data_IF_553515861235
#
_entry.id   IF_553515861235
#
_cell.length_a   1.000
_cell.length_b   1.000
_cell.length_c   1.000
_cell.angle_alpha   90.00
_cell.angle_beta   90.00
_cell.angle_gamma   90.00
#
_symmetry.space_group_name_H-M   'P 1'
#
loop_
_entity.id
_entity.type
_entity.pdbx_description
1 polymer ?
#
# COMPACT_ATOMS: atom_id res chain seq x y z
N UNK A 1 -18.38 -63.98 26.47
CA UNK A 1 -18.77 -63.59 25.73
C UNK A 1 -19.25 -62.14 25.17
N UNK A 2 -18.88 -61.41 24.37
CA UNK A 2 -19.65 -60.96 23.54
C UNK A 2 -19.84 -59.45 24.00
N UNK A 3 -19.02 -58.65 23.64
CA UNK A 3 -19.48 -57.08 23.21
C UNK A 3 -20.73 -56.33 23.50
N UNK A 4 -20.22 -55.17 24.26
CA UNK A 4 -21.36 -53.68 23.30
C UNK A 4 -20.57 -52.37 23.27
N UNK A 5 -20.71 -51.93 22.36
CA UNK A 5 -19.97 -51.16 21.00
C UNK A 5 -20.59 -49.08 21.32
N UNK A 6 -19.68 -48.60 21.06
CA UNK A 6 -20.31 -47.34 20.76
C UNK A 6 -19.84 -46.45 21.70
N UNK A 7 -18.59 -45.61 21.70
CA UNK A 7 -18.14 -44.49 21.98
C UNK A 7 -17.40 -43.66 20.82
N UNK A 8 -18.44 -43.05 19.83
CA UNK A 8 -17.88 -42.06 18.79
C UNK A 8 -19.10 -41.72 18.74
N UNK A 9 -19.14 -40.16 19.26
CA UNK A 9 -19.60 -38.71 18.67
C UNK A 9 -19.50 -37.39 20.04
N UNK A 10 -18.70 -36.95 18.75
CA UNK A 10 -18.77 -35.17 19.39
C UNK A 10 -17.74 -34.36 20.32
N UNK A 11 -16.66 -34.16 19.69
CA UNK A 11 -16.07 -32.52 19.49
C UNK A 11 -15.10 -32.37 20.65
N UNK A 12 -14.02 -32.36 20.35
CA UNK A 12 -13.02 -31.79 20.54
C UNK A 12 -12.65 -30.41 19.77
N UNK A 13 -11.96 -29.55 20.37
CA UNK A 13 -11.26 -28.24 20.53
C UNK A 13 -11.90 -26.77 20.40
N UNK A 14 -12.05 -27.01 21.53
CA UNK A 14 -11.84 -24.62 21.54
C UNK A 14 -10.31 -24.83 20.99
N UNK A 15 -10.84 -23.70 20.18
CA UNK A 15 -9.69 -22.76 19.29
C UNK A 15 -10.04 -21.28 19.57
N UNK A 16 -9.38 -20.72 20.26
CA UNK A 16 -9.77 -19.42 20.65
C UNK A 16 -9.52 -18.67 19.67
N UNK A 17 -10.59 -18.13 18.77
CA UNK A 17 -10.49 -16.98 17.92
C UNK A 17 -9.92 -15.89 18.41
N UNK A 18 -8.70 -15.29 18.09
CA UNK A 18 -8.38 -13.67 18.24
C UNK A 18 -8.90 -13.53 17.41
N UNK A 19 -9.76 -12.98 17.42
CA UNK A 19 -10.25 -11.89 16.41
C UNK A 19 -9.94 -10.33 16.92
N UNK A 20 -8.83 -10.52 16.19
CA UNK A 20 -7.68 -8.67 15.28
C UNK A 20 -8.69 -8.41 14.34
N UNK A 21 -9.53 -7.06 14.29
CA UNK A 21 -9.80 -6.21 13.46
C UNK A 21 -9.30 -5.79 12.51
N UNK A 22 -9.43 -6.17 11.52
CA UNK A 22 -8.47 -5.45 10.35
C UNK A 22 -9.88 -4.88 9.66
N UNK A 23 -9.70 -3.65 9.86
CA UNK A 23 -10.40 -2.49 9.15
C UNK A 23 -10.09 -2.20 7.61
N UNK A 24 -9.66 -3.33 6.89
CA UNK A 24 -9.30 -3.09 5.76
C UNK A 24 -9.38 -4.40 4.72
N UNK A 25 -10.74 -4.83 4.74
CA UNK A 25 -11.49 -5.76 3.62
C UNK A 25 -11.32 -5.68 2.74
N UNK A 26 -9.81 -5.54 1.59
CA UNK A 26 -10.03 -5.91 0.50
C UNK A 26 -10.12 -7.17 -0.18
N UNK A 27 -11.13 -7.92 -1.10
CA UNK A 27 -11.97 -8.78 -1.30
C UNK A 27 -10.70 -9.76 -2.07
N UNK A 28 -10.21 -10.75 -0.98
CA UNK A 28 -8.99 -11.54 -1.53
C UNK A 28 -9.85 -12.93 -2.08
N UNK A 29 -9.65 -12.94 -3.35
CA UNK A 29 -10.17 -14.01 -4.31
C UNK A 29 -8.86 -14.94 -4.29
N UNK A 30 -9.51 -16.45 -4.15
CA UNK A 30 -8.29 -17.33 -4.35
C UNK A 30 -9.12 -18.38 -5.06
N UNK A 31 -8.22 -19.33 -5.98
CA UNK A 31 -9.05 -20.35 -6.33
C UNK A 31 -8.61 -21.29 -5.80
N UNK A 32 -9.19 -23.02 -5.70
CA UNK A 32 -9.11 -24.54 -4.73
C UNK A 32 -7.81 -24.71 -4.52
N UNK A 33 -6.74 -24.37 -4.61
CA UNK A 33 -5.39 -24.50 -4.40
C UNK A 33 -4.94 -23.11 -3.44
N UNK A 34 -5.35 -21.68 -3.60
CA UNK A 34 -5.18 -20.58 -3.07
C UNK A 34 -4.07 -20.11 -3.22
N UNK A 35 -4.41 -19.74 -4.70
CA UNK A 35 -3.47 -19.39 -5.46
C UNK A 35 -4.39 -17.98 -5.95
N UNK A 36 -3.74 -16.51 -5.62
CA UNK A 36 -4.70 -15.35 -5.49
C UNK A 36 -4.72 -14.83 -6.94
N UNK A 37 -5.69 -14.31 -7.58
CA UNK A 37 -5.87 -13.85 -8.78
C UNK A 37 -5.14 -12.46 -8.86
N UNK A 38 -4.69 -11.95 -10.29
CA UNK A 38 -4.29 -10.70 -10.44
C UNK A 38 -5.22 -9.84 -10.26
N UNK A 39 -4.68 -8.65 -10.05
CA UNK A 39 -5.71 -7.54 -9.86
C UNK A 39 -5.62 -6.15 -10.77
N UNK A 40 -6.59 -5.54 -11.38
CA UNK A 40 -6.10 -4.23 -12.17
C UNK A 40 -5.68 -2.96 -10.60
N UNK A 41 -5.07 -1.89 -11.46
CA UNK A 41 -4.77 -0.85 -10.13
C UNK A 41 -5.67 -0.35 -9.36
N UNK A 42 -7.14 0.01 -10.23
CA UNK A 42 -8.61 0.52 -10.18
C UNK A 42 -8.60 0.02 -8.63
N UNK A 43 -9.16 -1.71 -8.53
CA UNK A 43 -9.27 -2.45 -7.60
C UNK A 43 -8.01 -2.19 -6.55
N UNK A 44 -6.68 -2.45 -6.83
CA UNK A 44 -5.95 -2.61 -5.82
C UNK A 44 -5.83 -1.10 -4.89
N UNK A 45 -6.19 0.19 -5.38
CA UNK A 45 -5.73 1.43 -4.96
C UNK A 45 -6.93 1.33 -4.07
N UNK A 46 -8.53 0.97 -3.83
CA UNK A 46 -9.84 1.69 -3.68
C UNK A 46 -10.01 1.24 -2.36
N UNK A 47 -8.82 1.39 -0.96
CA UNK A 47 -9.29 1.33 -0.03
C UNK A 47 -9.16 2.33 0.72
N UNK A 48 -9.52 2.68 1.99
CA UNK A 48 -9.32 3.93 2.41
C UNK A 48 -8.47 4.39 2.66
N UNK A 49 -7.53 3.60 3.65
CA UNK A 49 -6.06 3.78 3.19
C UNK A 49 -4.80 4.01 2.23
N UNK A 50 -5.09 3.31 0.92
CA UNK A 50 -4.88 3.79 0.16
C UNK A 50 -4.98 5.16 -0.71
N UNK A 51 -6.28 4.91 -1.07
CA UNK A 51 -6.82 6.92 -0.92
C UNK A 51 -6.51 8.16 -0.69
N UNK A 52 -6.19 7.60 1.02
CA UNK A 52 -5.65 8.71 2.39
C UNK A 52 -4.16 8.99 1.87
N UNK A 53 -3.60 7.78 1.07
CA UNK A 53 -2.47 8.45 0.91
C UNK A 53 -2.14 8.96 -0.32
N UNK A 54 -2.81 8.50 -1.95
CA UNK A 54 -2.87 9.24 -2.66
C UNK A 54 -3.43 10.61 -3.13
N UNK A 55 -4.44 10.80 -1.67
CA UNK A 55 -5.15 12.10 -1.52
C UNK A 55 -3.72 13.16 -0.60
N UNK A 56 -2.89 12.92 0.31
CA UNK A 56 -1.93 13.15 0.37
C UNK A 56 -0.88 13.37 -0.26
N UNK A 57 -0.51 12.71 -1.02
CA UNK A 57 0.53 13.02 -2.16
C UNK A 57 -0.09 14.00 -3.35
N UNK A 58 -1.82 14.34 -3.57
CA UNK A 58 -1.67 15.48 -4.46
C UNK A 58 -1.94 16.42 -3.74
N UNK A 59 -2.29 16.63 -2.79
CA UNK A 59 -1.77 17.38 -1.34
C UNK A 59 -0.79 18.74 -1.13
N UNK A 60 0.17 17.43 -1.42
CA UNK A 60 1.74 18.21 -1.17
C UNK A 60 2.22 18.72 -2.63
N UNK A 61 1.88 17.84 -3.51
CA UNK A 61 2.49 18.30 -5.04
C UNK A 61 1.87 19.41 -5.66
N UNK A 62 2.62 20.49 -5.93
CA UNK A 62 1.96 21.62 -6.88
C UNK A 62 2.18 21.87 -8.26
N UNK A 63 1.08 20.37 -9.16
CA UNK A 63 0.77 20.48 -10.19
C UNK A 63 -0.92 20.73 -10.83
N UNK A 64 -1.27 20.60 -11.79
CA UNK A 64 -1.94 20.37 -12.25
C UNK A 64 -2.68 18.81 -12.34
N UNK A 65 -3.73 18.74 -12.60
CA UNK A 65 -4.29 17.26 -12.75
C UNK A 65 -4.12 16.30 -13.60
N UNK A 66 -3.44 16.86 -14.78
CA UNK A 66 -2.81 16.40 -16.15
C UNK A 66 -1.26 15.64 -16.02
N UNK A 67 -0.68 16.78 -15.21
CA UNK A 67 0.41 16.78 -14.41
C UNK A 67 0.76 15.74 -13.61
N UNK A 68 0.09 15.86 -12.42
CA UNK A 68 0.14 14.57 -11.16
C UNK A 68 -0.47 13.21 -11.68
N UNK A 69 -1.38 13.38 -12.32
CA UNK A 69 -1.80 12.37 -13.64
C UNK A 69 -0.38 11.15 -14.02
N UNK A 70 -0.19 11.72 -14.88
CA UNK A 70 1.15 11.23 -15.92
C UNK A 70 2.68 11.19 -14.97
N UNK A 71 2.98 12.27 -14.02
CA UNK A 71 4.33 11.87 -13.16
C UNK A 71 3.53 10.90 -11.74
N UNK A 72 2.64 10.71 -11.45
CA UNK A 72 2.10 10.22 -10.03
C UNK A 72 1.42 9.15 -9.95
N UNK A 73 0.21 9.35 -10.34
CA UNK A 73 -0.73 8.11 -11.00
C UNK A 73 -0.71 7.22 -11.29
N UNK A 74 -0.27 7.74 -12.93
CA UNK A 74 0.03 6.11 -13.73
C UNK A 74 1.11 5.45 -13.48
N UNK A 75 2.37 6.10 -12.58
CA UNK A 75 3.57 5.31 -11.98
C UNK A 75 2.76 4.29 -11.26
N UNK A 76 2.22 4.77 -10.06
CA UNK A 76 1.74 4.47 -8.97
C UNK A 76 0.76 3.08 -9.13
N UNK A 77 0.02 2.94 -10.14
CA UNK A 77 -1.06 2.59 -10.77
C UNK A 77 -0.44 0.89 -11.43
N UNK A 78 0.87 1.25 -12.29
CA UNK A 78 2.06 0.30 -12.36
C UNK A 78 2.37 -0.65 -11.79
N UNK A 79 2.71 0.49 -10.67
CA UNK A 79 3.48 0.07 -9.11
C UNK A 79 2.77 -0.78 -8.38
N UNK A 80 1.35 -0.96 -8.21
CA UNK A 80 0.27 -1.70 -7.77
C UNK A 80 -0.17 -2.81 -8.31
N UNK A 81 -0.30 -2.79 -9.54
CA UNK A 81 -0.49 -3.97 -10.40
C UNK A 81 1.06 -4.49 -10.88
N UNK A 82 1.95 -3.93 -10.52
CA UNK A 82 3.36 -5.12 -9.77
C UNK A 82 3.60 -5.57 -8.87
N UNK A 83 3.46 -4.92 -7.80
CA UNK A 83 3.83 -5.55 -6.74
C UNK A 83 2.21 -6.44 -6.07
N UNK A 84 1.02 -6.11 -6.94
CA UNK A 84 -0.04 -7.09 -6.61
C UNK A 84 -0.79 -7.17 -5.03
N UNK A 85 -0.66 -8.21 -4.21
CA UNK A 85 -1.17 -8.57 -2.86
C UNK A 85 -0.19 -8.87 -1.92
N UNK A 86 1.21 -8.73 -2.52
CA UNK A 86 2.90 -8.85 -1.91
C UNK A 86 3.10 -8.61 -0.67
N UNK A 87 3.55 -9.22 0.64
CA UNK A 87 3.71 -8.52 1.43
C UNK A 87 5.21 -8.05 1.36
N UNK A 88 5.33 -6.67 2.35
CA UNK A 88 6.42 -6.00 2.00
C UNK A 88 7.61 -6.84 2.86
N UNK A 89 7.32 -7.59 3.99
CA UNK A 89 7.99 -8.29 5.09
C UNK A 89 7.63 -9.93 5.37
N UNK A 90 8.70 -10.67 5.97
CA UNK A 90 7.84 -11.54 6.56
C UNK A 90 7.40 -11.44 8.09
N UNK A 91 7.65 -10.69 9.23
CA UNK A 91 7.66 -10.15 9.86
C UNK A 91 7.72 -8.40 10.94
N UNK A 92 6.75 -7.83 10.03
CA UNK A 92 6.57 -6.78 10.47
C UNK A 92 5.27 -5.67 10.48
N UNK A 93 5.12 -4.41 10.91
CA UNK A 93 3.73 -3.80 10.15
C UNK A 93 3.45 -3.47 9.34
N UNK A 94 4.14 -4.38 8.03
CA UNK A 94 3.47 -4.53 6.51
C UNK A 94 3.82 -5.77 6.40
N UNK A 95 3.79 -6.86 6.85
CA UNK A 95 3.64 -8.21 6.56
C UNK A 95 2.49 -8.69 6.22
N UNK A 96 1.21 -8.18 6.29
CA UNK A 96 -0.02 -8.30 5.31
C UNK A 96 -0.25 -8.48 4.01
N UNK A 97 -1.05 -9.11 3.43
CA UNK A 97 -1.54 -9.68 2.27
C UNK A 97 -1.78 -7.67 1.58
N UNK A 98 -1.07 -7.46 0.46
CA UNK A 98 -0.63 -6.28 -0.11
C UNK A 98 0.09 -4.84 0.75
N UNK A 99 0.57 -5.10 1.57
CA UNK A 99 1.57 -4.53 2.83
C UNK A 99 2.75 -3.96 1.64
N UNK A 100 3.65 -4.67 0.79
CA UNK A 100 4.31 -4.03 -0.29
C UNK A 100 3.90 -2.46 -0.94
N UNK A 101 2.58 -2.53 -1.06
CA UNK A 101 1.60 -1.54 -1.91
C UNK A 101 1.45 -0.60 -0.53
N UNK A 102 0.68 -0.84 0.16
CA UNK A 102 0.93 -0.14 1.77
C UNK A 102 1.89 0.66 1.90
N UNK A 103 3.09 0.08 2.06
CA UNK A 103 4.38 0.54 2.06
C UNK A 103 4.78 1.83 1.85
N UNK A 104 4.78 1.17 0.27
CA UNK A 104 5.23 1.96 -1.14
C UNK A 104 4.92 3.34 -1.05
N UNK A 105 3.15 3.32 -1.09
CA UNK A 105 2.55 4.47 -0.82
C UNK A 105 2.67 5.31 0.83
N UNK A 106 2.70 4.80 1.69
CA UNK A 106 3.27 4.92 2.75
C UNK A 106 5.14 6.12 2.90
N UNK A 107 5.52 5.41 1.67
CA UNK A 107 7.07 6.09 1.75
C UNK A 107 6.82 7.34 1.23
N UNK A 108 6.27 7.44 0.08
CA UNK A 108 6.35 8.16 -1.02
C UNK A 108 5.24 9.49 -0.50
N UNK A 109 4.35 9.19 0.02
CA UNK A 109 3.96 10.10 0.29
C UNK A 109 4.13 10.90 1.60
N UNK A 110 5.17 10.17 2.71
CA UNK A 110 6.18 10.83 3.76
C UNK A 110 7.22 11.76 3.09
N UNK A 111 7.92 10.77 1.68
CA UNK A 111 9.15 11.72 1.50
C UNK A 111 8.60 13.18 0.99
N UNK A 112 6.87 13.08 0.09
CA UNK A 112 6.56 14.30 -0.22
C UNK A 112 6.47 15.20 0.92
N UNK A 113 5.74 14.88 2.30
CA UNK A 113 5.86 15.77 3.03
C UNK A 113 7.00 16.28 3.66
N UNK A 114 8.20 15.45 3.39
CA UNK A 114 9.80 15.94 4.55
C UNK A 114 10.58 16.71 3.07
N UNK A 115 10.21 16.46 2.14
CA UNK A 115 10.77 16.93 1.08
C UNK A 115 10.07 19.09 1.20
N UNK A 116 8.59 18.98 1.62
CA UNK A 116 8.26 19.91 1.76
C UNK A 116 9.13 21.30 2.87
N UNK A 117 9.56 20.56 4.16
CA UNK A 117 10.23 21.11 4.72
C UNK A 117 11.64 21.81 4.66
N UNK A 118 12.13 21.75 3.09
CA UNK A 118 13.75 22.18 2.75
C UNK A 118 13.55 22.71 1.78
N UNK A 119 13.99 23.69 1.25
CA UNK A 119 14.34 24.48 0.35
C UNK A 119 15.87 24.33 0.13
N UNK A 120 15.18 23.60 -1.12
CA UNK A 120 16.31 22.96 -2.64
C UNK A 120 16.17 23.39 -4.05
N UNK A 121 17.40 23.72 -4.42
CA UNK A 121 18.42 23.06 -4.06
C UNK A 121 19.47 24.40 -3.32
N UNK A 122 20.20 23.69 -1.80
CA UNK A 122 21.16 24.54 -0.93
C UNK A 122 21.72 25.53 -2.09
N UNK A 123 22.28 26.89 -1.40
CA UNK A 123 23.22 27.48 -1.87
C UNK A 123 22.82 28.37 -3.13
N UNK A 124 21.58 28.40 -3.89
CA UNK A 124 21.56 29.19 -4.77
C UNK A 124 20.31 29.79 -4.96
N UNK A 125 20.26 31.12 -5.65
CA UNK A 125 19.33 32.38 -5.54
C UNK A 125 18.03 31.56 -5.57
N UNK A 126 17.28 32.45 -4.99
CA UNK A 126 15.46 32.04 -4.56
C UNK A 126 14.74 31.81 -5.69
N UNK A 127 15.38 32.20 -6.98
CA UNK A 127 14.72 32.16 -8.31
C UNK A 127 15.31 31.10 -8.91
N UNK A 128 16.39 30.47 -8.78
CA UNK A 128 16.72 29.35 -8.86
C UNK A 128 16.41 27.89 -8.26
N UNK A 129 16.00 28.67 -7.14
CA UNK A 129 15.20 27.38 -5.90
C UNK A 129 13.76 27.47 -6.53
N UNK A 130 13.06 28.18 -7.06
CA UNK A 130 11.58 28.06 -7.54
C UNK A 130 11.31 27.38 -8.87
N UNK A 131 12.22 27.88 -10.06
CA UNK A 131 12.43 26.55 -11.27
C UNK A 131 12.29 25.26 -10.99
N UNK A 132 13.00 24.90 -10.10
CA UNK A 132 13.83 23.51 -9.72
C UNK A 132 13.01 22.84 -8.69
N UNK A 133 11.63 23.81 -7.77
CA UNK A 133 10.69 22.98 -6.87
C UNK A 133 10.18 21.84 -7.00
N UNK A 134 10.01 21.79 -8.40
CA UNK A 134 8.88 20.94 -8.95
C UNK A 134 9.62 19.25 -8.91
N UNK A 135 10.75 19.91 -9.86
CA UNK A 135 12.16 18.19 -10.10
C UNK A 135 12.36 17.79 -8.60
N UNK A 136 12.78 19.13 -7.75
CA UNK A 136 13.38 18.53 -6.54
C UNK A 136 12.11 17.86 -5.97
N UNK A 137 10.84 17.87 -5.67
CA UNK A 137 9.71 17.31 -5.41
C UNK A 137 9.60 15.79 -6.15
N UNK A 138 10.16 15.95 -7.17
CA UNK A 138 9.50 14.62 -8.03
C UNK A 138 10.71 13.42 -7.45
N UNK A 139 12.13 13.77 -7.64
CA UNK A 139 13.55 13.05 -7.07
C UNK A 139 13.16 12.27 -5.90
N UNK A 140 12.81 13.88 -4.89
CA UNK A 140 12.05 12.94 -3.64
C UNK A 140 11.46 11.80 -3.17
N UNK A 141 10.29 12.11 -4.60
CA UNK A 141 9.15 10.92 -4.58
C UNK A 141 9.67 9.14 -4.85
N UNK A 142 10.43 9.87 -6.49
CA UNK A 142 11.37 8.56 -7.23
C UNK A 142 12.20 7.73 -6.83
N UNK A 143 12.91 8.45 -5.04
CA UNK A 143 14.05 8.09 -4.66
C UNK A 143 13.21 7.05 -3.70
N UNK A 144 12.15 7.15 -3.18
CA UNK A 144 12.03 6.35 -1.87
C UNK A 144 11.43 5.53 -2.12
#
# INVERSE_FOLDING_TARGET
MHSILKKILGKSKSSSQSSVKSDNVFAIEQDSEGWLYPKNASQLLNTELRQKYLGLLWQQVSMNRQMFEALYQQPIERYAEMVQLLPASESHHHSHIGGMLDHGLEVIAFSAKVRQNYILPPNVAPEEQSKQRDAWTAAAIYLA
#
